data_IF_177514991373
#
_entry.id   IF_177514991373
#
_cell.length_a   1.000
_cell.length_b   1.000
_cell.length_c   1.000
_cell.angle_alpha   90.00
_cell.angle_beta   90.00
_cell.angle_gamma   90.00
#
_symmetry.space_group_name_H-M   'P 1'
#
loop_
_entity.id
_entity.type
_entity.pdbx_description
1 polymer ?
#
# COMPACT_ATOMS: atom_id res chain seq x y z
N UNK A 1 17.41 -36.04 60.16
CA UNK A 1 17.26 -34.13 60.84
C UNK A 1 16.74 -33.06 60.01
N UNK A 2 15.52 -33.21 59.38
CA UNK A 2 15.44 -32.11 57.77
C UNK A 2 15.23 -30.55 58.72
N UNK A 3 15.66 -29.57 57.57
CA UNK A 3 14.84 -28.17 58.05
C UNK A 3 14.60 -27.72 56.73
N UNK A 4 13.94 -27.79 56.45
CA UNK A 4 12.74 -27.37 55.06
C UNK A 4 12.76 -25.44 54.53
N UNK A 5 13.02 -24.98 53.43
CA UNK A 5 12.49 -23.57 53.40
C UNK A 5 11.98 -23.89 52.41
N UNK A 6 10.89 -23.01 52.19
CA UNK A 6 9.77 -22.97 51.10
C UNK A 6 9.78 -22.69 49.65
N UNK A 7 9.72 -23.54 48.51
CA UNK A 7 9.43 -22.88 47.72
C UNK A 7 7.91 -21.61 47.60
N UNK A 8 8.58 -20.81 46.62
CA UNK A 8 7.64 -19.48 46.06
C UNK A 8 7.52 -19.45 44.56
N UNK A 9 6.06 -20.04 43.99
CA UNK A 9 5.40 -20.04 43.30
C UNK A 9 5.68 -19.08 42.87
N UNK A 10 5.90 -18.64 41.88
CA UNK A 10 5.58 -17.45 40.83
C UNK A 10 4.55 -18.21 39.67
N UNK A 11 3.41 -17.97 40.21
CA UNK A 11 2.43 -17.95 39.48
C UNK A 11 2.20 -16.89 38.41
N UNK A 12 2.63 -17.01 37.12
CA UNK A 12 2.23 -16.06 36.18
C UNK A 12 0.47 -15.81 35.95
N UNK A 13 0.07 -15.29 36.34
CA UNK A 13 -1.47 -14.69 35.77
C UNK A 13 -1.61 -14.64 34.58
N UNK A 14 -2.49 -15.36 33.99
CA UNK A 14 -2.67 -15.43 32.51
C UNK A 14 -3.50 -14.39 32.32
N UNK A 15 -3.32 -12.59 31.91
CA UNK A 15 -3.97 -11.37 31.60
C UNK A 15 -4.64 -12.17 30.14
N UNK A 16 -5.59 -12.53 31.13
CA UNK A 16 -7.04 -12.64 29.90
C UNK A 16 -7.49 -11.28 29.15
N UNK A 17 -7.30 -11.14 27.97
CA UNK A 17 -7.42 -9.88 26.95
C UNK A 17 -7.82 -10.60 25.63
N UNK A 18 -8.91 -11.15 26.18
CA UNK A 18 -9.78 -11.68 25.08
C UNK A 18 -11.21 -11.50 25.23
N UNK A 19 -11.46 -9.95 25.55
CA UNK A 19 -12.55 -9.32 25.34
C UNK A 19 -13.38 -9.07 24.27
N UNK A 20 -14.34 -9.81 23.45
CA UNK A 20 -15.15 -9.23 22.41
C UNK A 20 -14.90 -8.08 21.87
N UNK A 21 -13.66 -8.15 21.29
CA UNK A 21 -13.52 -6.23 20.24
C UNK A 21 -14.37 -6.97 19.00
N UNK A 22 -15.45 -6.09 19.06
CA UNK A 22 -15.57 -6.00 17.34
C UNK A 22 -14.55 -6.33 16.16
N UNK A 23 -14.80 -7.42 15.62
CA UNK A 23 -13.49 -7.79 14.67
C UNK A 23 -13.29 -6.42 13.48
N UNK A 24 -12.60 -5.42 14.40
CA UNK A 24 -12.42 -4.00 13.49
C UNK A 24 -10.94 -4.46 12.66
N UNK A 25 -11.60 -4.84 11.08
CA UNK A 25 -10.38 -5.00 10.31
C UNK A 25 -9.75 -3.82 9.27
N UNK A 26 -8.08 -3.93 9.86
CA UNK A 26 -7.30 -2.80 10.11
C UNK A 26 -7.25 -2.54 8.68
N UNK A 27 -6.73 -1.07 8.25
CA UNK A 27 -6.22 -0.99 6.96
C UNK A 27 -5.16 0.29 6.54
N UNK A 28 -4.76 -0.24 5.66
CA UNK A 28 -3.11 0.09 5.26
C UNK A 28 -3.06 1.20 4.32
N UNK A 29 -2.45 2.78 4.64
CA UNK A 29 -2.05 3.85 3.79
C UNK A 29 -0.88 4.15 3.48
N UNK A 30 -0.09 4.36 2.13
CA UNK A 30 1.13 4.80 1.95
C UNK A 30 0.53 5.80 1.00
N UNK A 31 1.28 7.00 1.71
CA UNK A 31 1.40 7.80 0.76
C UNK A 31 1.75 7.83 -0.25
N UNK A 32 1.83 9.20 -0.81
CA UNK A 32 2.69 9.51 -2.42
C UNK A 32 4.25 10.33 -2.23
N UNK A 33 4.84 9.83 -1.91
CA UNK A 33 6.54 10.75 -1.23
C UNK A 33 7.60 10.64 -2.45
N UNK A 34 7.60 10.04 -4.08
CA UNK A 34 8.57 9.99 -4.71
C UNK A 34 9.04 9.48 -4.57
N UNK A 35 11.02 9.61 -4.64
CA UNK A 35 11.98 9.12 -4.70
C UNK A 35 12.24 8.70 -2.44
N UNK A 36 11.58 9.05 -1.64
CA UNK A 36 11.10 8.94 -0.44
C UNK A 36 10.48 7.42 -0.37
N UNK A 37 10.14 6.68 -1.72
CA UNK A 37 9.37 5.76 -1.48
C UNK A 37 9.76 4.15 -0.83
N UNK A 38 11.30 4.76 -0.93
CA UNK A 38 12.72 3.64 -0.23
C UNK A 38 12.16 3.49 1.13
N UNK A 39 11.71 4.32 1.56
CA UNK A 39 11.10 4.57 3.36
C UNK A 39 10.02 4.30 3.54
N UNK A 40 9.01 3.90 2.48
CA UNK A 40 7.76 3.15 2.99
C UNK A 40 8.32 1.78 2.56
N UNK A 41 9.13 1.18 1.85
CA UNK A 41 9.32 -0.39 1.02
C UNK A 41 10.14 -0.62 2.57
N UNK A 42 10.44 -0.13 3.48
CA UNK A 42 11.44 -0.36 4.98
C UNK A 42 10.32 -0.49 5.68
N UNK A 43 8.87 0.23 5.88
CA UNK A 43 7.84 0.09 6.36
C UNK A 43 7.10 -1.16 5.51
N UNK A 44 6.95 -1.55 4.33
CA UNK A 44 6.48 -2.55 4.17
C UNK A 44 7.03 -3.76 4.48
N UNK A 45 8.37 -4.13 4.48
CA UNK A 45 9.01 -5.25 5.10
C UNK A 45 8.91 -4.82 6.74
N UNK A 46 9.05 -4.40 7.44
CA UNK A 46 8.22 -4.76 8.76
C UNK A 46 7.10 -5.00 8.55
N UNK A 47 6.47 -4.87 8.29
CA UNK A 47 4.87 -5.43 8.19
C UNK A 47 4.47 -6.42 8.00
N UNK A 48 5.78 -6.63 6.54
CA UNK A 48 5.99 -8.03 6.05
C UNK A 48 6.34 -9.22 6.98
N UNK A 49 6.95 -8.76 7.87
CA UNK A 49 8.14 -9.37 8.85
C UNK A 49 7.45 -10.02 9.97
N UNK A 50 6.58 -9.12 10.35
CA UNK A 50 6.13 -9.07 11.87
C UNK A 50 4.79 -9.17 11.99
N UNK A 51 4.20 -8.70 10.77
CA UNK A 51 2.10 -9.41 10.95
C UNK A 51 1.75 -10.55 10.13
N UNK A 52 1.01 -10.97 10.08
CA UNK A 52 0.14 -11.80 8.72
C UNK A 52 -0.74 -11.22 7.61
N UNK A 53 0.13 -9.70 7.31
CA UNK A 53 -1.44 -8.54 7.00
C UNK A 53 -1.25 -9.19 5.70
N UNK A 54 -0.67 -9.46 4.91
CA UNK A 54 -0.50 -10.12 3.46
C UNK A 54 -1.15 -10.89 3.53
N UNK A 55 -1.41 -12.31 4.07
CA UNK A 55 -2.36 -13.37 3.94
C UNK A 55 -3.71 -13.03 4.67
N UNK A 56 -4.00 -12.20 4.70
CA UNK A 56 -5.18 -11.28 5.70
C UNK A 56 -5.93 -10.89 4.77
N UNK A 57 -6.52 -11.56 4.08
CA UNK A 57 -7.54 -11.53 2.09
C UNK A 57 -8.60 -9.52 2.55
N UNK A 58 -8.69 -9.53 3.89
CA UNK A 58 -9.93 -8.58 4.34
C UNK A 58 -9.30 -7.21 4.86
N UNK A 59 -8.03 -7.40 4.75
CA UNK A 59 -6.79 -6.42 5.29
C UNK A 59 -6.94 -5.30 3.96
N UNK A 60 -7.13 -3.97 3.74
CA UNK A 60 -7.12 -3.36 2.74
C UNK A 60 -5.98 -2.18 2.44
N UNK A 61 -5.50 -1.87 1.47
CA UNK A 61 -4.29 -1.11 1.62
C UNK A 61 -4.87 -0.42 0.28
N UNK A 62 -4.12 0.92 1.11
CA UNK A 62 -4.45 2.72 -0.16
C UNK A 62 -3.23 3.15 -0.36
N UNK A 63 -2.95 3.51 -1.28
CA UNK A 63 -1.42 4.17 -2.03
C UNK A 63 -1.73 5.07 -3.10
N UNK A 64 -0.99 6.34 -3.05
CA UNK A 64 -1.09 6.99 -4.21
C UNK A 64 1.32 6.97 -4.65
N UNK A 65 0.93 7.06 -5.97
CA UNK A 65 2.51 7.19 -7.15
C UNK A 65 2.97 6.43 -6.14
N UNK A 66 4.41 6.53 -5.53
CA UNK A 66 5.58 5.56 -4.80
C UNK A 66 4.73 4.67 -4.04
N UNK A 67 4.05 5.33 -2.90
CA UNK A 67 3.38 4.13 -2.11
C UNK A 67 2.25 3.37 -2.45
N UNK A 68 1.27 3.33 -3.69
CA UNK A 68 0.88 2.77 -4.32
C UNK A 68 1.90 1.43 -5.30
N UNK A 69 2.77 2.21 -5.57
CA UNK A 69 4.00 0.83 -5.81
C UNK A 69 4.54 -0.10 -4.83
N UNK A 70 4.99 0.60 -3.89
CA UNK A 70 5.37 -0.29 -2.62
C UNK A 70 3.95 -1.02 -2.15
N UNK A 71 2.53 -0.86 -1.59
CA UNK A 71 1.48 -1.51 -1.63
C UNK A 71 1.56 -2.75 -2.81
N UNK A 72 2.11 -2.41 -3.83
CA UNK A 72 1.80 -3.32 -4.89
C UNK A 72 3.08 -4.34 -4.43
N UNK A 73 3.87 -4.24 -4.14
CA UNK A 73 5.80 -5.13 -4.14
C UNK A 73 5.08 -5.35 -3.21
N UNK A 74 4.26 -4.82 -1.83
CA UNK A 74 4.11 -5.77 -0.43
C UNK A 74 3.07 -6.86 -0.93
N UNK A 75 1.95 -6.36 -1.47
CA UNK A 75 0.59 -7.45 -2.10
C UNK A 75 1.30 -8.59 -2.83
N UNK A 76 1.82 -8.26 -3.89
CA UNK A 76 2.60 -9.01 -5.07
C UNK A 76 3.15 -9.52 -4.57
N UNK A 77 4.04 -9.31 -3.42
CA UNK A 77 5.38 -10.65 -3.05
C UNK A 77 6.42 -10.16 -3.62
N UNK A 78 7.03 -9.22 -4.34
CA UNK A 78 8.15 -8.75 -5.29
C UNK A 78 9.41 -8.18 -4.57
N UNK A 79 10.33 -8.54 -4.92
CA UNK A 79 11.77 -8.23 -4.43
C UNK A 79 11.77 -6.64 -3.22
N UNK A 80 11.58 -6.43 -1.99
CA UNK A 80 11.87 -5.34 -1.74
C UNK A 80 13.05 -4.36 -2.15
N UNK A 81 14.37 -5.59 -2.20
CA UNK A 81 15.72 -4.89 -3.08
C UNK A 81 15.25 -4.70 -4.55
N UNK A 82 15.16 -5.38 -5.23
CA UNK A 82 15.05 -4.82 -6.69
C UNK A 82 13.81 -3.44 -6.66
N UNK A 83 13.13 -3.51 -5.61
CA UNK A 83 12.11 -2.14 -5.79
C UNK A 83 12.79 -1.37 -5.20
N UNK A 84 13.60 -1.26 -4.41
CA UNK A 84 14.59 -0.33 -3.78
C UNK A 84 15.79 0.55 -4.93
N UNK A 85 16.27 -0.40 -5.55
CA UNK A 85 17.69 -0.19 -6.65
C UNK A 85 16.77 0.86 -7.75
N UNK A 86 15.35 0.27 -8.18
CA UNK A 86 14.64 0.96 -8.83
C UNK A 86 14.26 2.27 -8.82
N UNK A 87 14.07 2.97 -7.30
CA UNK A 87 13.90 3.93 -6.88
C UNK A 87 14.85 4.46 -6.65
N UNK A 88 16.46 4.54 -6.13
CA UNK A 88 17.39 4.73 -5.94
C UNK A 88 18.40 4.99 -7.23
N UNK A 89 17.80 4.70 -8.74
CA UNK A 89 17.94 4.58 -10.12
C UNK A 89 17.23 5.77 -10.73
N UNK A 90 16.36 5.85 -10.29
CA UNK A 90 15.14 7.17 -10.81
C UNK A 90 15.57 8.08 -10.15
N UNK A 91 15.87 8.30 -8.91
CA UNK A 91 16.12 9.27 -7.94
C UNK A 91 17.91 9.69 -8.49
N UNK A 92 18.56 9.10 -9.25
CA UNK A 92 20.05 9.14 -9.95
C UNK A 92 19.66 9.82 -10.92
N UNK A 93 18.77 9.10 -12.35
CA UNK A 93 18.12 9.93 -13.28
C UNK A 93 17.89 11.41 -13.22
N UNK A 94 16.81 11.39 -12.07
CA UNK A 94 16.44 12.69 -12.14
C UNK A 94 16.98 13.63 -11.61
N UNK A 95 17.93 13.40 -10.59
CA UNK A 95 19.15 14.60 -10.11
C UNK A 95 20.42 14.63 -11.28
N UNK A 96 20.95 13.42 -12.01
CA UNK A 96 21.40 14.40 -12.82
C UNK A 96 20.79 14.91 -14.09
N UNK A 97 19.66 14.91 -13.99
CA UNK A 97 19.05 15.87 -15.01
C UNK A 97 18.68 15.03 -16.62
N UNK A 98 18.84 13.89 -16.33
CA UNK A 98 18.82 13.14 -17.62
C UNK A 98 17.31 12.91 -18.48
N UNK A 99 17.46 13.56 -19.25
CA UNK A 99 15.80 12.88 -19.77
C UNK A 99 15.31 11.51 -19.94
N UNK A 100 14.57 11.52 -19.15
CA UNK A 100 13.89 10.06 -18.54
C UNK A 100 12.05 10.19 -18.67
N UNK A 101 11.95 9.07 -19.17
CA UNK A 101 10.53 8.39 -19.34
C UNK A 101 10.06 7.85 -18.24
N UNK A 102 9.70 8.74 -17.38
CA UNK A 102 9.69 7.92 -15.91
C UNK A 102 8.22 7.01 -16.15
N UNK A 103 7.55 7.19 -17.58
CA UNK A 103 6.50 6.33 -17.45
C UNK A 103 6.66 5.03 -18.19
N UNK A 104 7.77 5.11 -19.43
CA UNK A 104 7.68 4.02 -19.73
C UNK A 104 9.34 3.32 -18.53
N UNK A 105 10.07 3.68 -17.92
CA UNK A 105 10.93 3.04 -17.05
C UNK A 105 9.87 2.29 -15.94
N UNK A 106 8.53 3.37 -15.12
CA UNK A 106 7.51 2.31 -14.77
C UNK A 106 6.78 1.35 -15.10
N UNK A 107 6.58 1.54 -16.90
CA UNK A 107 6.21 0.10 -17.37
C UNK A 107 6.81 -0.71 -17.52
N UNK A 108 8.33 -0.76 -17.53
CA UNK A 108 8.91 -1.87 -18.32
C UNK A 108 9.30 -2.68 -16.77
N UNK A 109 9.42 -1.62 -15.53
CA UNK A 109 9.65 -2.46 -14.50
C UNK A 109 8.07 -3.63 -13.93
N UNK A 110 7.43 -2.80 -13.89
CA UNK A 110 5.99 -3.16 -13.96
C UNK A 110 5.47 -4.89 -14.56
N UNK A 111 6.03 -4.88 -16.01
CA UNK A 111 6.28 -5.95 -16.66
C UNK A 111 7.13 -6.98 -15.98
N UNK A 112 8.30 -6.54 -15.86
CA UNK A 112 8.92 -7.33 -15.60
C UNK A 112 8.83 -8.13 -13.79
N UNK A 113 8.50 -7.29 -13.06
CA UNK A 113 8.42 -7.86 -11.71
C UNK A 113 7.05 -7.98 -11.62
N UNK A 114 6.01 -7.66 -11.94
CA UNK A 114 4.37 -8.28 -11.57
C UNK A 114 4.37 -9.45 -11.99
N UNK A 115 3.91 -10.75 -11.17
CA UNK A 115 3.55 -11.52 -11.70
C UNK A 115 2.20 -11.90 -12.17
N UNK A 116 2.13 -12.20 -12.97
CA UNK A 116 0.48 -12.50 -14.31
C UNK A 116 -1.33 -12.69 -13.77
N UNK A 117 -0.93 -13.19 -11.91
CA UNK A 117 -2.09 -13.01 -11.17
C UNK A 117 -1.85 -11.81 -10.32
N UNK A 118 -0.96 -10.94 -10.53
CA UNK A 118 -0.86 -10.11 -9.92
C UNK A 118 -2.26 -8.83 -9.73
N UNK A 119 -3.19 -8.88 -10.85
CA UNK A 119 -4.58 -7.96 -11.06
C UNK A 119 -6.07 -8.45 -10.17
N UNK A 120 -5.48 -10.20 -9.75
CA UNK A 120 -6.35 -10.89 -8.62
C UNK A 120 -5.74 -10.63 -7.56
N UNK A 121 -4.68 -10.62 -6.76
CA UNK A 121 -3.86 -10.40 -5.70
C UNK A 121 -4.57 -8.87 -5.16
N UNK A 122 -4.65 -8.27 -6.11
CA UNK A 122 -4.86 -6.81 -5.49
C UNK A 122 -6.13 -6.56 -5.62
N UNK A 123 -7.18 -7.09 -6.48
CA UNK A 123 -8.32 -6.80 -6.56
C UNK A 123 -9.26 -6.17 -5.59
N UNK A 124 -10.28 -5.22 -5.01
CA UNK A 124 -10.91 -5.28 -4.10
C UNK A 124 -9.48 -4.83 -2.76
N UNK A 125 -8.84 -4.98 -2.87
CA UNK A 125 -7.26 -4.86 -1.66
C UNK A 125 -6.82 -3.95 -1.84
N UNK A 126 -6.26 -3.44 -3.44
CA UNK A 126 -5.96 -2.27 -3.29
C UNK A 126 -6.42 -0.84 -3.57
N UNK A 127 -5.99 0.10 -2.73
CA UNK A 127 -6.76 1.21 -3.75
C UNK A 127 -5.83 2.03 -4.41
N UNK A 128 -6.01 2.10 -5.29
CA UNK A 128 -4.88 3.18 -6.37
C UNK A 128 -5.11 4.92 -5.85
N UNK A 129 -4.67 5.92 -5.55
CA UNK A 129 -5.82 7.33 -5.45
C UNK A 129 -4.68 7.73 -6.95
N UNK A 130 -5.10 8.88 -7.63
CA UNK A 130 -4.95 9.33 -9.03
C UNK A 130 -5.19 10.49 -8.88
N UNK A 131 -4.35 11.61 -9.40
CA UNK A 131 -4.63 12.90 -9.72
C UNK A 131 -4.81 12.93 -11.24
N UNK A 132 -5.85 13.38 -11.91
CA UNK A 132 -6.25 13.57 -13.09
C UNK A 132 -6.15 14.68 -13.21
N UNK A 133 -5.29 14.85 -14.29
CA UNK A 133 -4.36 16.28 -14.87
C UNK A 133 -5.51 17.09 -15.13
N UNK A 134 -6.13 16.22 -16.34
CA UNK A 134 -7.07 17.65 -17.11
C UNK A 134 -8.33 17.40 -15.74
N UNK A 135 -8.26 18.64 -15.49
CA UNK A 135 -9.63 18.80 -14.54
C UNK A 135 -9.32 19.14 -13.00
N UNK A 136 -8.23 18.46 -12.97
CA UNK A 136 -7.57 18.28 -11.61
C UNK A 136 -8.22 17.66 -10.42
N UNK A 137 -8.94 16.59 -10.76
CA UNK A 137 -9.97 15.68 -10.09
C UNK A 137 -9.24 14.59 -9.72
N UNK A 138 -9.26 14.22 -8.15
CA UNK A 138 -8.56 12.95 -8.08
C UNK A 138 -9.50 11.49 -7.79
N UNK A 139 -9.17 10.42 -8.66
CA UNK A 139 -9.95 9.30 -8.64
C UNK A 139 -9.25 8.15 -8.01
N UNK A 140 -9.91 6.94 -7.68
CA UNK A 140 -9.48 6.14 -6.91
C UNK A 140 -9.80 4.83 -7.58
N UNK A 141 -8.82 3.89 -7.61
CA UNK A 141 -9.61 2.94 -8.37
C UNK A 141 -8.67 1.14 -7.21
N UNK A 142 -9.89 0.52 -7.41
CA UNK A 142 -9.60 -0.64 -6.99
C UNK A 142 -9.82 -2.04 -7.80
N UNK A 143 -10.84 -1.98 -8.65
CA UNK A 143 -10.88 -2.68 -10.24
C UNK A 143 -9.94 -3.39 -10.99
N UNK A 144 -9.26 -4.23 -10.87
CA UNK A 144 -8.41 -4.56 -11.42
C UNK A 144 -8.50 -5.70 -12.34
N UNK A 145 -8.71 -5.55 -13.63
CA UNK A 145 -9.38 -6.83 -14.44
C UNK A 145 -8.21 -7.39 -15.16
N UNK A 146 -6.85 -7.18 -15.33
CA UNK A 146 -6.03 -8.19 -16.01
C UNK A 146 -4.44 -7.08 -15.49
N UNK A 147 -3.30 -7.86 -15.70
CA UNK A 147 -2.14 -7.63 -15.31
C UNK A 147 -1.88 -5.97 -16.23
N UNK A 148 -2.57 -5.79 -17.67
CA UNK A 148 -2.24 -4.90 -18.49
C UNK A 148 -3.06 -3.79 -17.59
N UNK A 149 -4.59 -4.15 -17.48
CA UNK A 149 -5.28 -2.91 -16.64
C UNK A 149 -4.66 -2.58 -15.73
N UNK A 150 -3.88 -3.11 -14.77
CA UNK A 150 -3.50 -2.85 -13.64
C UNK A 150 -2.12 -1.84 -13.95
N UNK A 151 -1.16 -2.02 -15.13
CA UNK A 151 -0.04 -1.18 -15.24
C UNK A 151 -0.62 -0.24 -16.45
N UNK A 152 -1.37 -0.32 -17.03
CA UNK A 152 -2.28 1.32 -18.09
C UNK A 152 -2.63 2.10 -16.75
N UNK A 153 -3.26 1.15 -15.84
CA UNK A 153 -3.59 2.24 -14.25
C UNK A 153 -2.54 3.54 -13.77
N UNK A 154 -0.96 2.49 -13.87
CA UNK A 154 -0.24 3.64 -12.62
C UNK A 154 0.90 3.84 -14.34
N UNK A 155 0.09 4.03 -15.37
CA UNK A 155 1.06 4.69 -16.79
C UNK A 155 0.22 6.58 -16.99
N UNK A 156 -1.50 6.14 -16.79
CA UNK A 156 -1.89 6.90 -17.12
C UNK A 156 -1.97 8.03 -16.38
N UNK A 157 -2.02 9.28 -16.34
CA UNK A 157 -2.53 10.31 -17.38
C UNK A 157 -3.77 9.64 -18.15
N UNK A 158 -4.69 9.17 -17.04
CA UNK A 158 -6.18 9.27 -17.73
C UNK A 158 -6.27 8.99 -19.08
N UNK A 159 -6.10 8.06 -19.98
CA UNK A 159 -6.76 8.24 -21.31
C UNK A 159 -7.29 6.47 -22.14
N UNK A 160 -8.20 5.73 -20.33
CA UNK A 160 -9.13 5.03 -20.71
C UNK A 160 -10.26 5.81 -20.77
N UNK A 161 -10.63 6.13 -21.72
CA UNK A 161 -12.28 6.73 -21.98
C UNK A 161 -12.86 5.79 -21.56
N UNK A 162 -14.25 6.09 -20.84
CA UNK A 162 -15.03 5.29 -20.57
C UNK A 162 -15.36 4.12 -19.51
N UNK A 163 -14.50 4.07 -18.38
CA UNK A 163 -14.36 3.20 -17.36
C UNK A 163 -14.41 4.13 -15.91
N UNK A 164 -14.16 5.35 -16.22
CA UNK A 164 -14.35 6.54 -15.00
C UNK A 164 -15.51 6.86 -14.21
N UNK A 165 -15.67 6.43 -12.91
CA UNK A 165 -16.99 6.84 -11.87
C UNK A 165 -17.46 5.31 -11.42
N UNK A 166 -17.30 4.20 -11.60
CA UNK A 166 -17.67 3.09 -10.64
C UNK A 166 -16.55 3.01 -8.82
N UNK A 167 -16.76 4.40 -8.62
CA UNK A 167 -16.74 3.97 -7.31
C UNK A 167 -17.90 3.98 -6.83
N UNK A 168 -17.66 2.42 -6.07
CA UNK A 168 -19.23 1.74 -5.46
C UNK A 168 -18.88 2.36 -3.87
N UNK A 169 -19.96 2.88 -3.13
CA UNK A 169 -19.26 3.38 -2.15
C UNK A 169 -19.56 2.17 -0.93
N UNK A 170 -18.77 1.41 -0.82
CA UNK A 170 -18.85 0.62 0.02
C UNK A 170 -18.27 1.13 1.66
N UNK A 171 -17.03 1.62 2.11
CA UNK A 171 -16.28 1.79 3.09
C UNK A 171 -16.08 3.53 3.35
N UNK A 172 -16.98 3.73 4.27
CA UNK A 172 -17.08 5.14 4.68
C UNK A 172 -15.80 5.72 5.17
N UNK A 173 -14.48 5.07 5.51
CA UNK A 173 -13.25 4.93 6.26
C UNK A 173 -12.71 5.37 5.65
N UNK A 174 -12.45 5.77 4.47
CA UNK A 174 -11.51 5.94 2.99
C UNK A 174 -11.51 7.40 3.05
N UNK A 175 -13.05 7.94 2.48
CA UNK A 175 -13.03 9.52 2.82
C UNK A 175 -12.77 10.29 3.75
N UNK A 176 -12.86 9.86 4.95
CA UNK A 176 -12.09 10.70 6.18
C UNK A 176 -11.03 11.24 6.19
N UNK A 177 -9.71 10.41 5.45
CA UNK A 177 -8.02 10.64 5.24
C UNK A 177 -7.95 11.90 4.14
N UNK A 178 -9.26 12.01 3.68
CA UNK A 178 -9.03 12.84 1.80
C UNK A 178 -9.40 14.60 2.05
N UNK A 179 -10.37 14.90 2.99
CA UNK A 179 -10.86 16.10 2.71
C UNK A 179 -11.82 16.41 4.22
N UNK A 180 -10.58 17.34 5.00
CA UNK A 180 -11.36 18.51 6.25
C UNK A 180 -10.67 19.58 5.99
N UNK A 181 -10.58 20.74 5.56
CA UNK A 181 -9.86 21.87 5.91
C UNK A 181 -10.73 22.67 7.27
N UNK A 182 -9.13 23.12 7.59
CA UNK A 182 -9.53 23.17 9.60
C UNK A 182 -9.91 24.16 8.67
N UNK A 183 -11.30 24.66 10.19
CA UNK A 183 -12.02 25.79 10.09
C UNK A 183 -11.40 26.74 10.63
N UNK A 184 -10.86 27.77 9.82
CA UNK A 184 -10.28 29.24 9.85
C UNK A 184 -11.50 29.49 11.01
N UNK A 185 -11.17 29.85 12.17
CA UNK A 185 -11.51 30.47 12.99
C UNK A 185 -10.99 32.09 12.63
N UNK A 186 -11.63 32.52 12.34
CA UNK A 186 -12.40 34.33 12.39
C UNK A 186 -12.31 34.81 13.68
#
# INVERSE_FOLDING_TARGET
>A
MATAVQEEDYSSTQDSMDEDSDDVVPSFSFSGCGFLGVYHIGVASCLRDHTDVVNRKQIRFAGASAGALVATTLLCGIDFGEMTRLFLEIAKVVRNKDPVDLAQLLRGVMYEYLPDDAHLRLRNRLYVSMTILQGLKCGLVTDFRSKEHLIDWFDANGRTGDALWQVTPQDPLILNLWVTPLPRHA
#
